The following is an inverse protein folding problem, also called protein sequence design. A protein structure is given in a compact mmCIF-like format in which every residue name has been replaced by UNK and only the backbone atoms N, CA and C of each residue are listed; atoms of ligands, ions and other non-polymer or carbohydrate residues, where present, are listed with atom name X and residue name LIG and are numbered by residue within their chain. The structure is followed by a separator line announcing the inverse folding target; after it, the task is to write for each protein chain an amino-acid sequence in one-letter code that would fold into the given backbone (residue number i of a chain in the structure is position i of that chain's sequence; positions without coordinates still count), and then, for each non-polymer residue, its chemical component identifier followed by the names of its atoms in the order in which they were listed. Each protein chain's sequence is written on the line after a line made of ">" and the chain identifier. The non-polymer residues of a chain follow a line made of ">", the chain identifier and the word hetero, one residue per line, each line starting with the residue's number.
data_IF_501259711519
#
_entry.id   IF_501259711519
#
_cell.length_a   1.000
_cell.length_b   1.000
_cell.length_c   1.000
_cell.angle_alpha   90.00
_cell.angle_beta   90.00
_cell.angle_gamma   90.00
#
_symmetry.space_group_name_H-M   'P 1'
#
loop_
_entity.id
_entity.type
_entity.pdbx_description
1 polymer ?
#
# COMPACT_ATOMS: atom_id res chain seq x y z
N UNK A 1 0.94 2.40 5.70
CA UNK A 1 0.28 2.94 6.51
C UNK A 1 -1.21 1.97 6.92
N UNK A 2 -1.10 1.41 5.56
CA UNK A 2 -2.48 0.15 5.73
C UNK A 2 -1.94 -0.70 7.02
N UNK A 3 -1.03 -1.72 6.66
CA UNK A 3 -0.25 -2.54 7.89
C UNK A 3 -1.22 -1.81 8.82
N UNK A 4 -0.96 -0.68 9.35
CA UNK A 4 -0.93 -0.21 11.03
C UNK A 4 -2.44 0.48 11.84
N UNK A 5 -2.75 0.90 10.46
CA UNK A 5 -4.19 2.08 11.02
C UNK A 5 -5.16 1.32 10.19
N UNK A 6 -5.02 0.34 9.07
CA UNK A 6 -5.94 -0.04 8.01
C UNK A 6 -6.44 0.93 7.18
N UNK A 7 -5.45 2.26 7.33
CA UNK A 7 -6.23 3.23 5.59
C UNK A 7 -6.10 2.79 4.52
N UNK A 8 -6.33 2.63 3.56
CA UNK A 8 -6.45 2.04 1.97
C UNK A 8 -6.13 3.31 1.24
N UNK A 9 -6.61 4.71 1.98
CA UNK A 9 -6.34 5.77 1.06
C UNK A 9 -4.97 5.54 0.03
N UNK A 10 -5.02 6.96 -1.09
CA UNK A 10 -3.67 6.90 -1.70
C UNK A 10 -2.36 7.95 -0.84
N UNK A 11 -3.31 8.77 -0.09
CA UNK A 11 -2.67 9.62 0.61
C UNK A 11 -3.08 9.70 2.41
N UNK A 12 -1.68 10.01 3.14
CA UNK A 12 -1.80 10.15 4.82
C UNK A 12 -0.54 10.13 5.35
N UNK A 13 -0.94 10.56 6.29
CA UNK A 13 0.32 10.78 7.35
C UNK A 13 0.42 10.43 8.59
N UNK A 14 0.86 8.70 9.36
CA UNK A 14 0.38 8.64 10.53
C UNK A 14 1.98 8.64 11.61
N UNK A 15 1.36 9.37 12.44
CA UNK A 15 2.43 9.76 13.51
C UNK A 15 1.82 9.00 14.63
N UNK A 16 2.97 8.18 15.18
CA UNK A 16 2.77 7.15 16.22
C UNK A 16 3.84 7.74 17.50
N UNK A 17 3.18 7.80 18.67
CA UNK A 17 3.65 7.68 20.04
C UNK A 17 4.08 7.14 20.89
N UNK A 18 4.20 6.72 21.70
CA UNK A 18 4.01 6.16 22.85
C UNK A 18 2.71 5.84 23.46
N UNK A 19 1.88 6.97 23.69
CA UNK A 19 0.33 6.45 23.59
C UNK A 19 -0.77 6.77 22.67
N UNK A 20 -0.04 7.55 21.35
CA UNK A 20 -0.87 7.65 20.78
C UNK A 20 -0.55 7.47 19.55
N UNK A 21 -2.14 7.66 18.35
CA UNK A 21 -1.60 6.81 16.77
C UNK A 21 -2.73 7.84 16.25
N UNK A 22 -2.19 9.01 15.43
CA UNK A 22 -2.71 10.04 14.92
C UNK A 22 -2.74 9.71 13.43
N UNK A 23 -3.71 9.80 12.78
CA UNK A 23 -3.69 9.33 11.01
C UNK A 23 -4.08 10.76 10.53
N UNK A 24 -2.94 11.25 9.96
CA UNK A 24 -3.42 12.78 8.87
C UNK A 24 -4.34 12.52 8.00
N UNK A 25 -5.24 13.05 7.73
CA UNK A 25 -6.00 13.05 6.32
C UNK A 25 -6.53 14.16 5.81
N UNK A 26 -6.79 14.37 4.36
CA UNK A 26 -7.65 15.17 4.09
C UNK A 26 -9.22 15.05 3.42
N UNK A 27 -10.05 15.64 3.66
CA UNK A 27 -11.66 15.74 3.43
C UNK A 27 -11.92 14.13 2.44
N UNK A 28 -10.92 14.21 1.55
CA UNK A 28 -11.29 13.28 0.22
C UNK A 28 -11.31 11.17 1.19
N UNK A 29 -10.61 11.37 2.30
CA UNK A 29 -10.18 10.66 2.67
C UNK A 29 -11.08 10.12 4.20
N UNK A 30 -11.45 11.03 4.75
CA UNK A 30 -11.94 11.75 5.90
C UNK A 30 -13.37 10.68 6.26
N UNK A 31 -13.97 10.41 5.38
CA UNK A 31 -15.20 9.83 6.01
C UNK A 31 -15.25 8.62 5.54
N UNK A 32 -14.52 7.50 4.69
CA UNK A 32 -14.05 6.52 4.27
C UNK A 32 -13.01 6.17 5.46
N UNK A 33 -12.26 6.91 6.46
CA UNK A 33 -11.74 6.53 7.67
C UNK A 33 -12.73 6.57 8.76
N UNK A 34 -13.94 7.61 8.77
CA UNK A 34 -14.86 7.21 10.07
C UNK A 34 -15.55 6.18 9.85
N UNK A 35 -16.31 6.05 8.73
CA UNK A 35 -16.68 5.28 8.78
C UNK A 35 -15.62 3.63 8.93
N UNK A 36 -15.33 3.50 8.28
CA UNK A 36 -14.10 2.18 9.15
C UNK A 36 -13.83 2.13 10.55
N UNK A 37 -13.91 3.33 10.98
CA UNK A 37 -13.55 3.39 12.79
C UNK A 37 -14.22 2.71 12.97
N UNK A 38 -15.84 3.10 12.68
CA UNK A 38 -17.08 2.57 13.21
C UNK A 38 -17.12 1.40 12.53
N UNK A 39 -16.74 0.47 12.35
CA UNK A 39 -16.41 -1.04 11.93
C UNK A 39 -15.79 -2.28 12.65
N UNK A 40 -15.79 -3.54 12.79
CA UNK A 40 -15.20 -4.49 12.88
C UNK A 40 -13.59 -4.09 12.43
N UNK A 41 -13.15 -3.21 11.45
CA UNK A 41 -12.12 -3.14 10.49
C UNK A 41 -11.08 -2.02 11.43
N UNK A 42 -12.04 -1.49 12.89
CA UNK A 42 -11.21 -0.32 13.47
C UNK A 42 -9.91 -0.35 13.65
N UNK A 43 -9.32 0.39 13.60
CA UNK A 43 -8.00 0.64 14.47
C UNK A 43 -7.97 1.07 15.94
N UNK A 44 -7.73 0.21 16.79
CA UNK A 44 -8.10 0.85 18.56
C UNK A 44 -7.01 1.84 18.54
N UNK A 45 -7.71 2.56 19.49
CA UNK A 45 -6.51 4.19 19.92
C UNK A 45 -6.31 5.21 18.72
N UNK A 46 -7.10 4.89 17.31
CA UNK A 46 -6.45 5.72 16.48
C UNK A 46 -7.34 7.30 16.56
N UNK A 47 -6.65 8.52 16.59
CA UNK A 47 -7.12 9.64 16.39
C UNK A 47 -6.66 10.01 14.93
N UNK A 48 -7.98 10.76 14.64
CA UNK A 48 -8.17 11.20 12.88
C UNK A 48 -8.14 12.61 13.03
N UNK A 49 -6.75 13.62 12.32
CA UNK A 49 -6.73 14.23 12.44
C UNK A 49 -6.99 15.08 11.08
N UNK A 50 -7.69 16.10 10.82
CA UNK A 50 -7.85 16.73 9.63
C UNK A 50 -6.98 17.92 8.69
N UNK A 51 -6.25 17.39 7.38
CA UNK A 51 -5.71 18.33 6.88
C UNK A 51 -6.29 19.46 6.06
N UNK A 52 -6.26 20.45 6.47
CA UNK A 52 -7.38 21.25 5.66
C UNK A 52 -6.70 21.82 4.54
N UNK A 53 -5.17 22.33 4.07
CA UNK A 53 -4.38 22.52 2.95
C UNK A 53 -3.41 21.46 3.06
N UNK A 54 -2.47 21.25 3.87
CA UNK A 54 -1.28 20.61 3.47
C UNK A 54 -0.97 19.77 4.78
N UNK A 55 -0.41 18.72 3.95
CA UNK A 55 0.14 17.51 4.98
C UNK A 55 1.36 17.75 5.94
N UNK A 56 2.10 18.79 5.13
CA UNK A 56 3.24 19.30 6.18
C UNK A 56 3.15 19.94 7.71
N UNK A 57 2.39 20.80 7.16
CA UNK A 57 1.80 21.66 8.05
C UNK A 57 1.19 20.85 9.07
N UNK A 58 0.36 20.32 8.55
CA UNK A 58 -0.69 19.47 9.79
C UNK A 58 0.45 18.68 10.21
N UNK A 59 1.33 18.35 9.83
CA UNK A 59 2.72 17.25 10.64
C UNK A 59 3.01 17.94 11.49
N UNK A 60 3.67 19.38 10.94
CA UNK A 60 4.17 20.03 12.19
C UNK A 60 3.52 20.47 13.15
N UNK A 61 2.23 20.58 12.93
CA UNK A 61 1.24 21.35 13.69
C UNK A 61 0.95 20.16 14.85
N UNK A 62 1.20 19.06 14.19
CA UNK A 62 0.35 17.47 15.45
C UNK A 62 1.93 17.14 16.12
N UNK A 63 3.22 17.24 15.33
CA UNK A 63 4.38 17.19 16.36
C UNK A 63 5.17 18.27 17.20
N UNK A 64 4.02 19.28 17.11
CA UNK A 64 4.23 20.56 18.05
C UNK A 64 3.60 20.47 19.46
N UNK A 65 2.19 19.58 18.81
CA UNK A 65 1.07 19.47 20.00
C UNK A 65 1.63 18.04 20.85
N UNK A 66 2.48 17.49 20.68
CA UNK A 66 2.77 16.23 21.30
C UNK A 66 4.29 16.73 21.93
N UNK A 67 5.03 17.55 21.71
CA UNK A 67 6.34 18.18 22.72
C UNK A 67 6.98 17.12 22.84
N UNK A 68 7.20 16.39 21.81
CA UNK A 68 8.28 15.59 21.60
C UNK A 68 9.65 15.91 20.89
N UNK A 69 10.71 15.32 21.30
CA UNK A 69 12.15 16.02 20.59
C UNK A 69 12.42 15.13 20.25
N UNK A 70 12.45 14.08 19.35
CA UNK A 70 13.53 12.94 18.91
C UNK A 70 12.15 12.36 18.19
N UNK A 71 11.98 12.48 17.00
CA UNK A 71 11.19 12.14 15.70
C UNK A 71 12.03 10.95 14.75
N UNK A 72 11.60 9.71 14.98
CA UNK A 72 11.80 9.25 13.53
C UNK A 72 11.06 8.90 12.32
N UNK A 73 11.53 9.29 11.45
CA UNK A 73 11.17 9.12 9.51
C UNK A 73 11.67 8.19 8.95
N UNK A 74 10.67 7.39 7.94
CA UNK A 74 10.77 6.90 7.15
C UNK A 74 11.63 6.81 6.26
N UNK A 75 13.23 6.70 6.06
CA UNK A 75 14.27 7.62 5.33
C UNK A 75 14.05 7.12 3.76
N UNK A 76 13.27 5.99 3.52
CA UNK A 76 12.78 5.04 2.21
C UNK A 76 12.05 6.17 1.69
N UNK A 77 11.01 7.13 2.46
CA UNK A 77 9.99 7.67 1.84
C UNK A 77 9.69 9.07 2.08
N UNK A 78 10.45 9.64 3.15
CA UNK A 78 10.70 10.89 2.89
C UNK A 78 11.89 11.83 1.97
N UNK A 79 11.46 12.72 1.26
CA UNK A 79 12.43 12.82 0.26
C UNK A 79 13.09 13.78 1.04
N UNK A 80 14.57 14.49 0.52
CA UNK A 80 15.28 15.16 1.42
C UNK A 80 14.58 16.63 1.37
N UNK A 81 14.19 17.66 0.34
CA UNK A 81 13.67 18.52 0.10
C UNK A 81 12.53 18.67 1.58
N UNK A 82 11.48 17.73 1.74
CA UNK A 82 10.28 17.53 2.14
C UNK A 82 11.15 17.79 3.77
N UNK A 83 12.16 16.92 4.29
CA UNK A 83 12.85 16.97 5.70
C UNK A 83 13.20 18.30 5.72
N UNK A 84 14.16 18.89 4.81
CA UNK A 84 14.65 20.50 5.16
C UNK A 84 13.81 21.14 5.23
N UNK A 85 12.37 21.10 4.67
CA UNK A 85 10.75 22.35 5.09
C UNK A 85 10.38 22.08 6.27
N UNK A 86 10.59 20.67 6.67
CA UNK A 86 9.97 20.07 8.11
C UNK A 86 10.87 20.79 8.87
N UNK A 87 12.07 20.88 8.81
CA UNK A 87 12.96 20.85 9.91
C UNK A 87 13.52 22.56 10.28
N UNK A 88 13.15 23.31 9.31
CA UNK A 88 13.30 24.79 9.16
C UNK A 88 11.80 25.44 9.36
N UNK A 89 10.63 24.94 9.03
CA UNK A 89 9.52 25.30 9.88
C UNK A 89 9.40 24.92 11.42
N UNK A 90 9.86 23.84 11.77
CA UNK A 90 9.53 23.57 13.20
C UNK A 90 10.65 24.33 14.22
N UNK A 91 12.00 24.92 13.49
CA UNK A 91 12.60 25.46 14.26
C UNK A 91 11.95 27.40 14.08
N UNK A 92 11.33 27.60 12.96
CA UNK A 92 11.03 28.86 12.95
C UNK A 92 9.81 29.28 14.26
N UNK A 93 8.76 27.99 14.19
CA UNK A 93 8.68 27.98 15.09
C UNK A 93 8.68 27.85 16.70
N UNK A 94 9.87 27.66 16.75
CA UNK A 94 10.94 27.60 17.98
C UNK A 94 10.79 26.15 18.64
N UNK A 95 10.22 25.34 17.77
CA UNK A 95 10.30 23.93 18.27
C UNK A 95 11.45 23.45 18.17
N UNK A 96 12.55 22.16 18.60
CA UNK A 96 13.64 22.02 18.82
C UNK A 96 13.21 20.51 18.69
N UNK A 97 13.05 19.79 17.51
CA UNK A 97 12.47 18.46 16.68
C UNK A 97 13.97 18.05 16.28
N UNK A 98 14.28 16.67 16.78
CA UNK A 98 15.96 15.85 16.08
C UNK A 98 15.35 14.57 15.18
N UNK A 99 15.60 15.17 14.22
CA UNK A 99 14.90 13.82 13.62
C UNK A 99 15.69 12.65 13.05
N UNK A 100 15.74 11.43 13.07
CA UNK A 100 16.55 10.68 13.22
C UNK A 100 16.02 9.25 12.41
N UNK A 101 16.43 8.90 11.39
CA UNK A 101 16.17 8.36 10.02
C UNK A 101 16.09 6.82 10.82
N UNK A 102 14.85 6.20 9.80
CA UNK A 102 14.38 5.02 10.39
C UNK A 102 14.35 4.02 8.85
N UNK A 103 14.77 3.28 9.18
CA UNK A 103 14.83 2.22 7.70
C UNK A 103 14.05 0.68 7.73
N UNK A 104 12.95 -0.06 7.51
CA UNK A 104 12.66 -1.10 7.39
C UNK A 104 11.95 -1.55 8.53
N UNK A 105 11.39 -0.49 9.73
CA UNK A 105 10.85 -0.77 10.71
C UNK A 105 9.81 -1.55 10.59
N UNK A 106 8.72 -1.22 9.81
CA UNK A 106 7.55 -1.67 9.67
C UNK A 106 7.91 -3.14 9.29
N UNK A 107 8.66 -2.96 7.72
CA UNK A 107 8.66 -4.58 7.04
C UNK A 107 9.61 -5.71 7.88
N UNK A 108 10.02 -5.18 9.05
CA UNK A 108 10.92 -6.22 9.81
C UNK A 108 9.80 -6.70 10.90
N UNK A 109 8.41 -6.12 11.42
CA UNK A 109 7.08 -6.64 11.70
C UNK A 109 6.74 -7.34 10.60
N UNK A 110 6.46 -6.54 9.61
CA UNK A 110 5.45 -7.57 8.59
C UNK A 110 6.53 -9.08 7.64
N UNK A 111 8.01 -9.28 8.42
CA UNK A 111 8.34 -10.56 7.41
C UNK A 111 8.31 -11.39 8.52
N UNK A 112 7.65 -11.50 10.04
CA UNK A 112 6.73 -12.80 10.61
C UNK A 112 5.25 -12.24 10.75
N UNK A 113 4.44 -13.41 10.32
CA UNK A 113 2.97 -13.54 10.16
C UNK A 113 2.59 -13.75 11.62
N UNK A 114 1.80 -13.38 12.06
CA UNK A 114 0.59 -13.98 12.74
C UNK A 114 -0.43 -14.74 12.33
N UNK A 115 -1.23 -15.69 13.21
CA UNK A 115 -1.63 -16.60 12.96
C UNK A 115 -3.26 -16.23 11.80
N UNK A 116 -3.51 -14.87 12.37
CA UNK A 116 -4.65 -13.97 11.60
C UNK A 116 -3.79 -13.44 10.44
N UNK A 117 -2.82 -13.37 10.31
CA UNK A 117 -2.27 -12.89 9.01
C UNK A 117 -2.20 -14.22 7.98
N UNK A 118 -1.43 -15.21 8.73
CA UNK A 118 -1.26 -17.22 7.62
C UNK A 118 -2.65 -17.41 7.04
N UNK A 119 -3.62 -17.10 7.72
CA UNK A 119 -5.03 -17.51 7.73
C UNK A 119 -5.79 -16.67 6.20
N UNK A 120 -5.39 -15.12 6.43
CA UNK A 120 -5.96 -14.14 5.38
C UNK A 120 -4.89 -14.70 4.57
N UNK A 121 -3.87 -15.01 4.44
CA UNK A 121 -3.16 -15.82 3.19
C UNK A 121 -2.82 -17.08 2.47
N UNK A 122 -3.29 -17.69 3.03
CA UNK A 122 -4.13 -19.32 3.07
C UNK A 122 -5.31 -18.87 2.38
N UNK A 123 -6.54 -17.99 2.95
CA UNK A 123 -7.35 -17.41 2.09
C UNK A 123 -7.41 -17.15 0.35
N UNK A 124 -6.30 -16.12 0.14
CA UNK A 124 -5.85 -15.30 -0.79
C UNK A 124 -5.51 -16.59 -1.62
N UNK A 125 -4.84 -17.26 -1.19
CA UNK A 125 -4.11 -18.32 -1.92
C UNK A 125 -4.64 -19.27 -2.46
N UNK A 126 -6.19 -19.88 -1.79
CA UNK A 126 -6.72 -20.93 -2.27
C UNK A 126 -7.84 -20.10 -3.28
N UNK A 127 -8.00 -18.93 -3.24
CA UNK A 127 -9.29 -18.20 -3.98
C UNK A 127 -8.10 -17.74 -5.55
N UNK A 128 -7.04 -18.10 -5.39
CA UNK A 128 -5.84 -17.71 -6.73
C UNK A 128 -5.93 -18.73 -7.34
N UNK A 129 -5.94 -20.47 -6.77
CA UNK A 129 -6.13 -21.10 -7.04
C UNK A 129 -6.91 -21.72 -8.15
N UNK A 130 -8.24 -21.20 -7.86
CA UNK A 130 -9.12 -20.90 -8.94
C UNK A 130 -9.04 -20.35 -10.07
N UNK A 131 -8.62 -18.85 -10.22
CA UNK A 131 -8.01 -18.23 -10.88
C UNK A 131 -7.36 -18.83 -12.22
N UNK A 132 -5.91 -19.70 -11.18
CA UNK A 132 -5.18 -20.17 -11.93
C UNK A 132 -5.64 -21.29 -13.21
N UNK A 133 -7.09 -21.72 -12.95
CA UNK A 133 -7.28 -23.22 -12.97
C UNK A 133 -8.04 -22.09 -14.42
N UNK A 134 -8.69 -21.57 -14.03
CA UNK A 134 -9.75 -20.56 -15.59
C UNK A 134 -8.21 -19.93 -16.62
N UNK A 135 -7.17 -19.60 -15.99
CA UNK A 135 -6.60 -19.03 -16.93
C UNK A 135 -5.31 -20.39 -17.40
N UNK A 136 -5.37 -21.58 -16.90
CA UNK A 136 -4.55 -22.89 -17.84
C UNK A 136 -5.42 -23.35 -18.81
N UNK A 137 -7.07 -22.96 -18.44
CA UNK A 137 -7.98 -23.37 -19.66
C UNK A 137 -8.13 -22.55 -20.92
N UNK A 138 -7.52 -20.84 -20.64
CA UNK A 138 -7.18 -19.71 -21.56
C UNK A 138 -6.35 -19.96 -23.09
N UNK A 139 -5.32 -20.65 -21.95
CA UNK A 139 -3.56 -21.07 -22.74
C UNK A 139 -4.38 -22.13 -24.10
N UNK A 140 -4.45 -21.85 -24.91
CA UNK A 140 -4.93 -22.46 -26.18
C UNK A 140 -4.22 -21.89 -27.37
N UNK A 141 -3.66 -22.59 -28.53
CA UNK A 141 -3.37 -22.45 -29.95
C UNK A 141 -4.17 -21.60 -30.40
N UNK A 142 -3.79 -20.29 -31.09
CA UNK A 142 -4.83 -19.89 -31.74
C UNK A 142 -5.42 -18.27 -30.89
N UNK A 143 -5.01 -18.17 -28.83
CA UNK A 143 -5.47 -17.10 -28.19
C UNK A 143 -4.60 -16.31 -28.05
N UNK A 144 -4.71 -14.81 -28.64
CA UNK A 144 -3.38 -13.82 -28.10
C UNK A 144 -2.94 -13.98 -26.56
N UNK A 145 -1.82 -13.25 -26.21
CA UNK A 145 -1.10 -12.91 -24.73
C UNK A 145 -2.41 -12.23 -24.36
N UNK A 146 -2.68 -11.33 -25.38
CA UNK A 146 -4.04 -9.95 -24.02
C UNK A 146 -4.87 -10.78 -23.89
N UNK A 147 -5.66 -11.77 -24.91
CA UNK A 147 -6.83 -11.98 -24.16
C UNK A 147 -6.66 -13.43 -22.89
N UNK A 148 -5.36 -14.00 -22.98
CA UNK A 148 -5.51 -14.37 -21.54
C UNK A 148 -5.23 -13.75 -20.39
N UNK A 149 -3.99 -12.71 -20.62
CA UNK A 149 -4.28 -11.76 -19.74
C UNK A 149 -5.35 -11.15 -19.24
N UNK A 150 -6.63 -10.56 -20.43
CA UNK A 150 -7.75 -10.22 -19.81
C UNK A 150 -8.94 -11.54 -19.08
N UNK A 151 -8.59 -12.53 -19.64
CA UNK A 151 -9.11 -13.83 -18.65
C UNK A 151 -8.82 -13.76 -17.04
N UNK A 152 -7.40 -13.85 -17.01
CA UNK A 152 -6.65 -13.72 -15.68
C UNK A 152 -7.19 -12.63 -14.78
N UNK A 153 -7.07 -11.48 -15.24
CA UNK A 153 -7.97 -10.03 -14.73
C UNK A 153 -9.49 -10.05 -14.29
N UNK A 154 -10.24 -10.95 -15.12
CA UNK A 154 -11.62 -10.89 -15.28
C UNK A 154 -11.56 -11.76 -13.81
N UNK A 155 -10.82 -13.34 -14.25
CA UNK A 155 -11.42 -13.70 -13.19
C UNK A 155 -10.82 -13.60 -11.59
N UNK A 156 -10.01 -12.78 -11.80
CA UNK A 156 -9.34 -12.15 -10.46
C UNK A 156 -10.65 -10.93 -9.98
N UNK A 157 -11.16 -10.15 -10.68
CA UNK A 157 -12.29 -9.27 -10.24
C UNK A 157 -13.50 -10.23 -10.05
N UNK A 158 -13.48 -11.29 -10.80
CA UNK A 158 -14.84 -12.35 -10.13
C UNK A 158 -14.66 -13.08 -8.84
N UNK A 159 -13.61 -13.32 -8.77
CA UNK A 159 -12.92 -14.09 -7.42
C UNK A 159 -13.22 -13.13 -6.17
N UNK A 160 -13.16 -11.76 -6.04
CA UNK A 160 -13.51 -11.08 -5.27
C UNK A 160 -12.26 -10.22 -5.29
N UNK A 161 -11.01 -10.43 -5.97
CA UNK A 161 -9.76 -9.46 -6.02
C UNK A 161 -10.31 -8.08 -6.30
N UNK A 162 -9.62 -7.41 -5.53
CA UNK A 162 -9.28 -5.76 -5.66
C UNK A 162 -9.17 -5.30 -7.17
N UNK A 163 -7.87 -5.84 -7.76
CA UNK A 163 -7.16 -5.77 -8.70
C UNK A 163 -5.47 -6.92 -8.70
N UNK A 164 -4.78 -6.98 -9.71
CA UNK A 164 -3.83 -7.78 -9.77
C UNK A 164 -2.89 -7.02 -8.85
N UNK A 165 -1.59 -7.40 -8.00
CA UNK A 165 -0.56 -6.57 -7.31
C UNK A 165 0.11 -5.96 -8.52
N UNK A 166 0.33 -6.39 -9.47
CA UNK A 166 0.97 -5.58 -10.67
C UNK A 166 0.51 -6.24 -11.92
N UNK A 167 0.93 -5.47 -13.24
CA UNK A 167 0.54 -5.52 -14.45
C UNK A 167 1.00 -7.21 -14.79
N UNK A 168 -0.54 -7.53 -15.22
CA UNK A 168 -0.86 -9.00 -15.40
C UNK A 168 0.29 -9.75 -16.44
N UNK A 169 1.53 -10.28 -16.42
CA UNK A 169 2.69 -10.80 -17.65
C UNK A 169 1.97 -12.13 -17.76
N UNK A 170 1.95 -12.15 -19.31
CA UNK A 170 1.65 -13.23 -20.12
C UNK A 170 2.75 -13.45 -21.33
N UNK A 171 3.44 -14.04 -21.22
CA UNK A 171 4.46 -14.26 -22.94
C UNK A 171 4.79 -15.34 -22.92
N UNK A 172 4.51 -15.56 -23.99
CA UNK A 172 4.97 -16.79 -25.13
C UNK A 172 5.86 -16.49 -26.24
N UNK A 173 6.54 -18.07 -26.14
CA UNK A 173 8.05 -18.08 -27.21
C UNK A 173 8.76 -17.08 -27.10
N UNK A 174 9.31 -16.92 -28.09
CA UNK A 174 10.55 -15.25 -27.71
C UNK A 174 10.40 -14.06 -26.31
N UNK A 175 9.02 -13.89 -25.81
CA UNK A 175 8.54 -12.81 -25.51
C UNK A 175 8.84 -13.74 -23.84
N UNK A 176 9.19 -14.95 -23.74
CA UNK A 176 9.14 -15.44 -22.59
C UNK A 176 10.46 -15.03 -21.85
N UNK A 177 11.46 -14.62 -22.84
CA UNK A 177 12.68 -14.46 -22.69
C UNK A 177 12.63 -12.62 -21.56
N UNK A 178 11.48 -12.08 -21.41
CA UNK A 178 11.30 -11.06 -20.98
C UNK A 178 10.83 -10.83 -19.88
N UNK A 179 11.35 -10.59 -18.99
CA UNK A 179 11.33 -10.92 -17.35
C UNK A 179 10.12 -9.34 -17.21
N UNK A 180 10.02 -8.64 -18.02
CA UNK A 180 8.83 -7.66 -17.62
C UNK A 180 7.85 -7.53 -18.63
N UNK A 181 7.64 -7.89 -19.69
CA UNK A 181 6.74 -8.41 -20.55
C UNK A 181 5.55 -7.54 -20.33
N UNK A 182 4.77 -7.14 -21.25
CA UNK A 182 3.34 -6.27 -21.43
C UNK A 182 2.60 -7.63 -22.45
N UNK A 183 1.82 -8.35 -21.93
CA UNK A 183 0.92 -9.07 -22.85
C UNK A 183 0.23 -8.47 -24.83
N UNK A 184 0.88 -8.80 -25.51
CA UNK A 184 0.81 -8.27 -26.50
C UNK A 184 -0.57 -9.19 -27.61
N UNK A 185 -0.28 -8.76 -29.04
CA UNK A 185 -0.96 -9.37 -30.13
C UNK A 185 -0.55 -10.75 -30.34
N UNK A 186 0.42 -11.22 -29.67
CA UNK A 186 1.17 -12.62 -30.37
C UNK A 186 0.07 -13.58 -30.07
N UNK A 187 0.06 -14.08 -31.35
CA UNK A 187 -0.81 -15.87 -31.07
C UNK A 187 0.33 -16.73 -30.22
N UNK A 188 -0.22 -17.81 -29.47
CA UNK A 188 0.04 -18.38 -29.01
C UNK A 188 0.29 -19.55 -29.60
N UNK A 189 1.38 -20.21 -30.36
CA UNK A 189 1.33 -21.78 -30.72
C UNK A 189 1.46 -23.17 -29.86
N UNK A 190 0.97 -23.78 -30.01
CA UNK A 190 1.06 -25.23 -29.86
C UNK A 190 2.90 -25.92 -29.16
N UNK A 191 3.72 -24.70 -29.61
CA UNK A 191 5.35 -25.13 -29.67
C UNK A 191 6.02 -24.35 -28.69
N UNK A 192 4.68 -23.25 -28.26
CA UNK A 192 5.68 -22.37 -27.22
C UNK A 192 5.72 -22.73 -25.71
#
# INVERSE_FOLDING_TARGET
>A
IRYLANHTGTAGTLLITRTDIQLLVDFRYKEAVQSRQASQAACPGLVVRDVPDSYDEALVDATMAWQGRLLGIEAGHLTVARQQWLTRTWEARGANITVRSTERLIERFRAVKDDAEITVLRQAAQGLTAVAALAMDAIRAGTTEREVAAVIETALRKGGYERPAFDTIVASGPNSALPHYRAGDRTLHTTD
#
